data_IF_091989845739
#
_entry.id   IF_091989845739
#
_cell.length_a   1.000
_cell.length_b   1.000
_cell.length_c   1.000
_cell.angle_alpha   90.00
_cell.angle_beta   90.00
_cell.angle_gamma   90.00
#
_symmetry.space_group_name_H-M   'P 1'
#
loop_
_entity.id
_entity.type
_entity.pdbx_description
1 polymer ?
#
# COMPACT_ATOMS: atom_id res chain seq x y z
N UNK A 1 -8.45 -3.36 11.18
CA UNK A 1 -9.27 -2.82 9.73
C UNK A 1 -8.55 -3.81 8.85
N UNK A 2 -7.34 -3.63 8.21
CA UNK A 2 -6.72 -4.35 7.35
C UNK A 2 -6.63 -5.37 7.12
N UNK A 3 -7.22 -6.44 7.95
CA UNK A 3 -6.73 -7.61 8.16
C UNK A 3 -7.01 -8.59 6.83
N UNK A 4 -5.14 -9.01 6.41
CA UNK A 4 -5.23 -9.27 4.36
C UNK A 4 -4.81 -10.96 5.06
N UNK A 5 -5.19 -11.73 3.90
CA UNK A 5 -5.36 -13.00 4.32
C UNK A 5 -3.53 -13.22 4.31
N UNK A 6 -2.69 -12.43 3.91
CA UNK A 6 -1.17 -12.33 4.37
C UNK A 6 -0.80 -11.47 4.39
N UNK A 7 0.46 -11.62 4.91
CA UNK A 7 1.18 -9.68 4.43
C UNK A 7 0.98 -9.55 3.22
N UNK A 8 0.59 -7.83 3.53
CA UNK A 8 0.93 -7.29 1.99
C UNK A 8 2.47 -6.19 1.74
N UNK A 9 2.60 -5.90 0.87
CA UNK A 9 3.65 -4.62 0.85
C UNK A 9 3.72 -4.26 -0.26
N UNK A 10 3.38 -2.72 -0.23
CA UNK A 10 3.44 -1.71 -0.76
C UNK A 10 5.09 -0.71 -1.27
N UNK A 11 4.89 -0.39 -2.82
CA UNK A 11 6.01 0.32 -3.04
C UNK A 11 5.68 1.37 -4.08
N UNK A 12 5.94 2.97 -3.95
CA UNK A 12 5.76 3.46 -4.65
C UNK A 12 7.35 4.83 -5.07
N UNK A 13 7.27 4.30 -6.00
CA UNK A 13 8.44 5.13 -6.75
C UNK A 13 8.08 6.28 -7.58
N UNK A 14 8.44 7.63 -7.27
CA UNK A 14 8.30 9.19 -8.02
C UNK A 14 9.03 8.83 -9.28
N UNK A 15 9.30 7.90 -9.96
CA UNK A 15 10.16 7.89 -11.41
C UNK A 15 10.56 6.37 -11.83
N UNK A 16 10.88 6.37 -12.71
CA UNK A 16 10.90 4.70 -13.56
C UNK A 16 12.27 4.44 -13.20
N UNK A 17 13.13 5.21 -11.90
CA UNK A 17 14.12 4.40 -11.82
C UNK A 17 13.72 3.15 -10.44
N UNK A 18 12.53 3.34 -9.76
CA UNK A 18 12.00 2.44 -9.39
C UNK A 18 12.92 1.95 -7.77
N UNK A 19 13.58 3.41 -7.12
CA UNK A 19 14.10 3.35 -5.83
C UNK A 19 13.29 2.81 -4.94
N UNK A 20 11.90 2.45 -4.68
CA UNK A 20 11.37 1.75 -3.48
C UNK A 20 10.65 0.36 -4.21
N UNK A 21 11.51 -0.10 -4.90
CA UNK A 21 11.90 -1.25 -5.35
C UNK A 21 10.02 -1.80 -5.58
N UNK A 22 9.26 -1.37 -6.17
CA UNK A 22 7.96 -0.74 -5.97
C UNK A 22 7.40 -2.49 -7.60
N UNK A 23 8.44 -3.02 -8.69
CA UNK A 23 8.34 -4.16 -9.24
C UNK A 23 8.25 -5.52 -8.54
N UNK A 24 8.85 -5.03 -7.41
CA UNK A 24 8.59 -6.53 -6.35
C UNK A 24 7.91 -6.78 -5.25
N UNK A 25 6.91 -5.89 -5.42
CA UNK A 25 6.12 -5.20 -3.86
C UNK A 25 4.54 -5.85 -4.47
N UNK A 26 4.49 -6.65 -3.45
CA UNK A 26 3.02 -7.21 -3.31
C UNK A 26 1.86 -6.47 -4.56
N UNK A 27 2.32 -4.97 -4.38
CA UNK A 27 1.47 -3.63 -4.90
C UNK A 27 2.48 -3.02 -5.15
N UNK A 28 2.43 -2.30 -6.60
CA UNK A 28 3.53 -1.79 -7.21
C UNK A 28 3.20 -0.48 -7.77
N UNK A 29 3.88 0.59 -7.23
CA UNK A 29 2.70 2.16 -8.24
C UNK A 29 4.47 2.80 -8.24
N UNK A 30 4.57 3.19 -10.23
CA UNK A 30 5.48 3.75 -10.61
C UNK A 30 5.17 5.25 -11.29
N UNK A 31 5.49 6.67 -10.50
CA UNK A 31 4.79 7.45 -11.29
C UNK A 31 6.01 7.65 -12.63
N UNK A 32 5.16 8.00 -13.77
CA UNK A 32 5.83 8.06 -15.04
C UNK A 32 4.80 9.86 -15.98
N UNK A 33 5.50 10.01 -16.33
CA UNK A 33 5.17 11.75 -17.39
C UNK A 33 3.55 11.87 -17.90
N UNK A 34 2.91 10.56 -18.07
CA UNK A 34 1.55 10.89 -17.81
C UNK A 34 0.97 10.24 -17.62
N UNK A 35 1.06 10.20 -15.77
CA UNK A 35 0.35 9.49 -14.35
C UNK A 35 1.25 8.67 -13.61
N UNK A 36 0.57 7.61 -13.66
CA UNK A 36 1.19 6.33 -12.60
C UNK A 36 0.76 4.95 -13.55
N UNK A 37 1.98 4.31 -13.22
CA UNK A 37 1.69 2.57 -13.83
C UNK A 37 1.03 1.66 -12.20
N UNK A 38 0.49 1.06 -12.31
CA UNK A 38 -0.06 0.51 -11.36
C UNK A 38 0.35 -1.43 -11.72
N UNK A 39 0.32 -1.82 -10.90
CA UNK A 39 1.41 -3.46 -11.06
C UNK A 39 1.11 -4.54 -9.61
N UNK A 40 0.65 -5.09 -9.40
CA UNK A 40 0.14 -6.30 -8.76
C UNK A 40 1.07 -8.09 -8.77
N UNK A 41 0.89 -8.44 -7.37
CA UNK A 41 1.73 -9.76 -7.81
C UNK A 41 3.08 -10.18 -7.73
N UNK A 42 3.66 -9.53 -7.21
CA UNK A 42 5.06 -9.20 -7.13
C UNK A 42 5.73 -9.77 -5.64
N UNK A 43 6.87 -10.47 -5.63
CA UNK A 43 7.14 -11.02 -4.32
C UNK A 43 9.26 -11.01 -4.79
N UNK A 44 9.53 -10.46 -3.17
CA UNK A 44 11.05 -10.41 -3.41
C UNK A 44 11.29 -11.47 -2.04
N UNK A 45 10.79 -12.50 -2.40
CA UNK A 45 11.21 -13.59 -1.06
C UNK A 45 11.88 -14.62 -1.44
N UNK A 46 11.47 -16.08 -0.89
CA UNK A 46 12.02 -17.12 -1.44
C UNK A 46 11.69 -17.58 -2.84
N UNK A 47 10.32 -16.89 -3.54
CA UNK A 47 9.68 -16.47 -4.85
C UNK A 47 10.63 -15.22 -5.00
N UNK A 48 11.13 -15.16 -6.03
CA UNK A 48 11.60 -13.62 -6.79
C UNK A 48 10.30 -13.93 -7.75
N UNK A 49 9.07 -12.71 -7.85
CA UNK A 49 8.28 -12.23 -8.33
C UNK A 49 8.20 -10.89 -8.96
N UNK A 50 8.64 -10.33 -10.61
CA UNK A 50 7.95 -9.71 -11.01
C UNK A 50 6.48 -8.94 -10.87
N UNK A 51 6.50 -8.05 -10.60
CA UNK A 51 4.84 -7.57 -10.91
C UNK A 51 3.77 -7.91 -12.27
N UNK A 52 2.89 -7.94 -11.85
CA UNK A 52 1.89 -8.17 -13.54
C UNK A 52 1.54 -6.15 -13.56
N UNK A 53 1.16 -6.31 -15.07
CA UNK A 53 0.78 -4.39 -15.03
C UNK A 53 -1.14 -4.76 -14.80
N UNK A 54 -1.50 -4.01 -13.90
CA UNK A 54 -3.16 -3.60 -13.73
C UNK A 54 -3.36 -2.85 -14.82
N UNK A 55 -3.14 -1.33 -13.95
CA UNK A 55 -3.27 -0.14 -15.09
C UNK A 55 -2.49 0.83 -15.28
N UNK A 56 -3.03 1.85 -16.16
CA UNK A 56 -2.37 3.33 -16.18
C UNK A 56 -2.92 3.92 -15.96
N UNK A 57 -2.88 4.86 -15.05
CA UNK A 57 -4.38 5.93 -14.39
C UNK A 57 -3.41 7.43 -14.40
N UNK A 58 -4.15 8.40 -14.75
CA UNK A 58 -3.71 9.87 -14.84
C UNK A 58 -3.52 10.47 -13.52
N UNK A 59 -4.60 9.98 -11.74
CA UNK A 59 -4.34 10.86 -11.05
C UNK A 59 -3.82 9.93 -9.92
N UNK A 60 -3.69 10.43 -9.10
CA UNK A 60 -3.45 9.73 -7.38
C UNK A 60 -4.59 9.28 -6.94
N UNK A 61 -5.67 9.75 -6.72
CA UNK A 61 -6.75 9.33 -6.24
C UNK A 61 -7.37 7.95 -6.84
N UNK A 62 -7.62 7.78 -8.18
CA UNK A 62 -7.62 6.58 -9.24
C UNK A 62 -6.35 5.42 -8.73
N UNK A 63 -5.07 5.86 -8.19
CA UNK A 63 -4.26 4.65 -8.25
C UNK A 63 -4.63 4.28 -6.65
N UNK A 64 -5.10 5.63 -5.84
CA UNK A 64 -5.65 4.79 -4.27
C UNK A 64 -6.79 3.96 -4.45
N UNK A 65 -7.69 4.08 -5.37
CA UNK A 65 -9.16 3.51 -5.62
C UNK A 65 -8.63 2.19 -5.98
N UNK A 66 -7.86 2.20 -6.94
CA UNK A 66 -7.11 0.82 -7.82
C UNK A 66 -6.51 -0.12 -6.48
N UNK A 67 -5.59 0.31 -5.37
CA UNK A 67 -5.17 -0.07 -4.68
C UNK A 67 -5.92 -0.47 -3.73
N UNK A 68 -6.86 0.37 -3.39
CA UNK A 68 -8.06 -0.26 -2.14
C UNK A 68 -8.80 -1.55 -2.90
N UNK A 69 -9.41 -1.24 -3.94
CA UNK A 69 -10.19 -2.28 -4.52
C UNK A 69 -9.29 -3.91 -4.50
N UNK A 70 -8.22 -3.64 -5.46
CA UNK A 70 -7.49 -5.12 -5.43
C UNK A 70 -7.16 -5.44 -3.79
N UNK A 71 -6.56 -4.85 -2.92
CA UNK A 71 -6.78 -5.44 -1.49
C UNK A 71 -8.22 -6.01 -0.95
N UNK A 72 -9.23 -5.10 -1.04
CA UNK A 72 -10.35 -5.50 -0.73
C UNK A 72 -10.45 -7.07 -1.70
N UNK A 73 -10.88 -7.07 -2.92
CA UNK A 73 -10.73 -8.23 -3.68
C UNK A 73 -9.81 -9.43 -3.16
N UNK A 74 -8.76 -8.93 -2.47
CA UNK A 74 -7.71 -10.03 -1.91
C UNK A 74 -8.34 -10.23 -1.16
N UNK A 75 -9.03 -9.77 -0.22
CA UNK A 75 -9.45 -10.03 1.54
C UNK A 75 -10.32 -10.88 1.31
N UNK A 76 -11.44 -10.86 0.36
CA UNK A 76 -12.86 -11.14 0.31
C UNK A 76 -12.72 -12.60 -0.73
N UNK A 77 -11.47 -12.83 -1.49
CA UNK A 77 -11.33 -14.01 -2.47
C UNK A 77 -10.26 -14.53 -2.45
N UNK A 78 -9.30 -14.54 -1.20
CA UNK A 78 -7.79 -15.39 -1.23
C UNK A 78 -8.54 -16.45 0.40
N UNK A 79 -7.66 -16.83 0.73
CA UNK A 79 -7.61 -18.02 1.31
C UNK A 79 -6.42 -17.57 2.97
N UNK A 80 -6.74 -17.90 3.93
CA UNK A 80 -5.59 -17.63 4.82
C UNK A 80 -4.10 -18.24 4.81
N UNK A 81 -3.44 -17.72 4.96
CA UNK A 81 -2.10 -17.76 4.23
C UNK A 81 -1.64 -17.36 2.70
N UNK A 82 -2.68 -17.24 1.93
CA UNK A 82 -2.28 -16.96 0.63
C UNK A 82 -1.67 -15.58 0.05
N UNK A 83 -0.32 -15.76 -0.05
CA UNK A 83 0.56 -14.72 -0.98
C UNK A 83 -0.44 -14.36 -1.85
N UNK A 84 -0.20 -12.84 -2.04
CA UNK A 84 -1.35 -12.13 -3.43
C UNK A 84 -0.40 -13.04 -4.50
N UNK A 85 0.44 -12.91 -5.12
CA UNK A 85 0.92 -13.50 -6.13
C UNK A 85 0.45 -15.21 -6.55
N UNK A 86 0.26 -15.48 -5.33
CA UNK A 86 -0.26 -17.14 -5.39
C UNK A 86 -1.58 -17.06 -5.36
N UNK A 87 -2.28 -16.24 -4.90
CA UNK A 87 -3.69 -15.70 -5.04
C UNK A 87 -4.36 -14.89 -6.86
N UNK A 88 -3.28 -14.39 -7.11
CA UNK A 88 -3.08 -14.05 -8.62
C UNK A 88 -3.06 -15.20 -9.65
N UNK A 89 -2.23 -15.95 -8.96
CA UNK A 89 -2.23 -17.03 -10.37
C UNK A 89 -2.76 -18.05 -10.07
N UNK A 90 -3.81 -18.04 -9.20
CA UNK A 90 -5.09 -18.98 -8.55
C UNK A 90 -6.45 -18.21 -9.60
N UNK A 91 -6.61 -17.20 -9.70
CA UNK A 91 -7.91 -16.35 -10.45
C UNK A 91 -7.47 -15.82 -11.44
N UNK A 92 -6.59 -15.33 -11.85
CA UNK A 92 -6.14 -15.05 -12.79
C UNK A 92 -5.86 -13.73 -12.69
N UNK A 93 -4.98 -12.96 -13.59
CA UNK A 93 -5.13 -11.35 -14.07
C UNK A 93 -5.95 -11.06 -14.21
N UNK A 94 -6.77 -11.46 -15.64
CA UNK A 94 -7.83 -10.99 -16.32
C UNK A 94 -8.88 -10.99 -15.45
N UNK A 95 -9.25 -11.69 -14.75
CA UNK A 95 -10.31 -11.57 -13.53
C UNK A 95 -10.52 -10.97 -12.75
N UNK A 96 -9.31 -10.21 -12.11
CA UNK A 96 -8.78 -9.15 -11.12
C UNK A 96 -8.87 -7.87 -12.11
N UNK A 97 -8.54 -7.62 -13.36
CA UNK A 97 -9.29 -6.60 -14.20
C UNK A 97 -10.29 -6.19 -14.41
N UNK A 98 -11.07 -7.47 -14.80
CA UNK A 98 -12.13 -7.33 -15.23
C UNK A 98 -13.43 -6.52 -13.71
N UNK A 99 -12.84 -6.70 -13.05
CA UNK A 99 -13.67 -5.93 -11.56
C UNK A 99 -12.97 -4.51 -11.20
N UNK A 100 -11.69 -4.87 -10.96
CA UNK A 100 -11.22 -3.82 -10.47
C UNK A 100 -10.45 -2.62 -11.52
N UNK A 101 -10.56 -2.60 -12.64
CA UNK A 101 -10.39 -1.72 -14.07
C UNK A 101 -11.29 -1.41 -14.80
N UNK A 102 -12.07 -2.66 -14.90
CA UNK A 102 -13.32 -2.35 -16.06
C UNK A 102 -14.69 -2.40 -15.42
N UNK A 103 -14.65 -2.68 -14.94
CA UNK A 103 -15.85 -2.76 -13.68
C UNK A 103 -15.81 -1.45 -12.98
N UNK A 104 -16.33 -0.05 -12.79
CA UNK A 104 -15.91 1.34 -12.15
C UNK A 104 -17.23 1.32 -11.06
N UNK A 105 -18.28 0.28 -11.00
CA UNK A 105 -18.92 0.41 -9.93
C UNK A 105 -18.86 -0.44 -8.74
N UNK A 106 -17.94 -1.88 -9.20
CA UNK A 106 -17.72 -3.32 -8.74
C UNK A 106 -16.52 -2.04 -7.62
N UNK A 107 -15.52 -1.40 -8.40
CA UNK A 107 -14.54 -1.23 -7.88
C UNK A 107 -14.71 -0.13 -6.57
N UNK A 108 -15.60 0.84 -7.05
CA UNK A 108 -16.15 1.54 -6.05
C UNK A 108 -16.79 1.15 -4.97
N UNK A 109 -17.52 0.12 -5.22
CA UNK A 109 -18.49 -0.86 -4.04
C UNK A 109 -17.04 -1.58 -2.86
N UNK A 110 -16.06 -1.71 -3.89
CA UNK A 110 -15.17 -2.49 -3.03
C UNK A 110 -14.35 -1.69 -1.82
N UNK A 111 -13.96 0.03 -2.65
CA UNK A 111 -13.87 0.97 -1.67
C UNK A 111 -14.44 0.96 -0.28
N UNK A 112 -15.51 1.24 -0.53
CA UNK A 112 -16.51 1.53 -0.01
C UNK A 112 -16.34 0.45 1.15
N UNK A 113 -16.67 -1.18 1.25
CA UNK A 113 -16.37 -2.18 1.64
C UNK A 113 -15.25 -2.11 2.37
N UNK A 114 -14.21 -1.57 1.81
CA UNK A 114 -13.08 -1.62 2.75
C UNK A 114 -12.85 -0.33 3.67
N UNK A 115 -13.50 0.87 3.35
CA UNK A 115 -13.67 1.88 4.10
C UNK A 115 -14.97 2.22 5.54
N UNK A 116 -15.61 1.19 5.85
CA UNK A 116 -16.34 0.36 7.03
C UNK A 116 -15.08 -0.16 7.41
N UNK A 117 -14.16 -1.55 7.08
CA UNK A 117 -13.45 -2.10 7.77
C UNK A 117 -12.41 -1.21 8.39
N UNK A 118 -12.37 0.23 8.18
CA UNK A 118 -11.58 0.89 8.95
C UNK A 118 -11.84 1.98 9.54
N UNK A 119 -12.91 2.46 9.79
CA UNK A 119 -13.69 3.26 9.98
C UNK A 119 -13.85 2.92 11.86
N UNK A 120 -13.78 1.52 11.90
CA UNK A 120 -14.14 0.99 13.01
C UNK A 120 -12.70 0.90 13.63
N UNK A 121 -11.74 0.70 12.94
CA UNK A 121 -10.34 0.62 13.64
C UNK A 121 -9.06 1.88 13.37
N UNK A 122 -9.08 2.54 12.19
CA UNK A 122 -8.00 3.40 11.71
C UNK A 122 -8.19 4.63 13.03
N UNK A 123 -6.93 4.24 14.01
CA UNK A 123 -6.64 4.75 14.98
C UNK A 123 -4.90 5.33 14.26
N UNK A 124 -4.98 6.57 14.36
CA UNK A 124 -3.36 7.23 13.63
C UNK A 124 -2.59 6.76 15.43
N UNK A 125 -1.35 5.72 14.75
CA UNK A 125 -0.92 5.35 16.10
C UNK A 125 0.20 6.00 16.57
N UNK A 126 0.70 7.67 16.01
CA UNK A 126 1.21 8.34 16.09
C UNK A 126 1.03 9.92 16.36
N UNK A 127 -0.78 9.78 16.13
CA UNK A 127 -1.23 11.27 16.52
C UNK A 127 -1.03 12.03 18.09
N UNK A 128 -1.24 10.94 19.08
CA UNK A 128 -0.75 11.41 19.88
C UNK A 128 0.57 11.90 20.55
N UNK A 129 1.77 10.75 19.44
CA UNK A 129 3.85 11.12 19.96
C UNK A 129 3.66 12.25 19.21
N UNK A 130 2.75 12.60 18.13
CA UNK A 130 2.89 14.02 16.60
C UNK A 130 2.91 15.00 17.70
N UNK A 131 1.75 15.27 18.81
CA UNK A 131 2.20 16.63 19.57
C UNK A 131 3.16 17.40 19.99
N UNK A 132 3.40 18.66 20.12
CA UNK A 132 4.89 19.15 20.34
C UNK A 132 4.95 18.43 21.90
N UNK A 133 3.89 18.33 22.69
CA UNK A 133 4.13 18.41 24.00
C UNK A 133 4.90 16.92 24.34
N UNK A 134 4.21 16.00 23.62
CA UNK A 134 4.95 14.30 23.79
C UNK A 134 5.99 14.65 23.11
N UNK A 135 6.31 14.97 22.22
CA UNK A 135 8.05 15.24 21.74
C UNK A 135 8.90 16.01 22.51
N UNK A 136 8.25 16.69 23.44
CA UNK A 136 9.75 17.32 24.29
C UNK A 136 9.78 16.51 25.46
N UNK A 137 8.71 15.82 25.64
CA UNK A 137 9.14 14.87 27.31
C UNK A 137 9.71 13.79 26.71
N UNK A 138 9.04 13.20 25.23
CA UNK A 138 10.01 11.84 25.53
C UNK A 138 11.37 11.60 24.39
N UNK A 139 11.17 12.58 23.26
CA UNK A 139 12.17 12.74 22.44
C UNK A 139 13.52 13.59 22.61
N UNK A 140 13.37 14.03 23.87
CA UNK A 140 14.48 15.08 24.30
C UNK A 140 15.81 14.55 24.73
N UNK A 141 16.85 15.17 24.16
CA UNK A 141 17.89 14.21 24.21
C UNK A 141 18.32 14.06 25.94
N UNK A 142 18.38 12.53 26.45
CA UNK A 142 18.77 12.08 27.72
C UNK A 142 20.21 13.00 27.72
N UNK A 143 21.15 13.85 27.67
CA UNK A 143 22.08 14.28 27.87
C UNK A 143 22.14 15.88 26.79
N UNK A 144 21.87 17.05 27.75
CA UNK A 144 22.70 18.11 26.86
C UNK A 144 23.95 17.94 26.74
N UNK A 145 24.44 18.33 25.64
CA UNK A 145 25.96 18.20 25.36
C UNK A 145 26.00 19.49 24.95
N UNK A 146 25.79 20.80 24.23
CA UNK A 146 25.43 22.20 24.43
C UNK A 146 26.77 22.84 25.59
N UNK A 147 27.91 22.65 24.95
CA UNK A 147 29.18 23.36 25.77
C UNK A 147 28.96 24.99 26.03
N UNK A 148 28.44 25.12 27.35
CA UNK A 148 28.58 26.38 28.12
C UNK A 148 30.10 26.78 27.78
N UNK A 149 30.31 28.35 27.73
CA UNK A 149 31.52 29.07 27.87
C UNK A 149 31.63 29.21 29.27
N UNK A 150 33.23 29.00 29.93
CA UNK A 150 33.38 28.87 31.20
C UNK A 150 33.96 30.63 31.20
N UNK A 151 33.14 30.75 32.57
CA UNK A 151 33.30 32.04 32.55
C UNK A 151 34.74 32.37 33.64
#
# INVERSE_FOLDING_TARGET
GSWTPHKVKLGVSGCPRNCAEATCKDVGIVCVDSGYEVSIAGAAGMELKQTQALAKVATEQEVIDLTVAVIQLYREHARYLDRIYKWVAKVGLDWIKERVVDDLAERAALCERFEISQSVYRKDPWAEQSTPQYQRDKWSPIADLTLKAAE
#
